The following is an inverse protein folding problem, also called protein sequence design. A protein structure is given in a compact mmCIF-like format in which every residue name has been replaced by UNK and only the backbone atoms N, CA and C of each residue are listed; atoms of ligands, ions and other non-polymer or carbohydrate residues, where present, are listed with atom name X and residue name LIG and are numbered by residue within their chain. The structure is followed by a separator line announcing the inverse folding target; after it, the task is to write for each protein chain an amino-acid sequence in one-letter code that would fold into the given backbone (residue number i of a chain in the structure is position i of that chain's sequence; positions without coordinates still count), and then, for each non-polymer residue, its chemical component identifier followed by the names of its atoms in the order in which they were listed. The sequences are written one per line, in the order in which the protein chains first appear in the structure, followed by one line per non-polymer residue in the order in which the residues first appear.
data_IF_388515733112
#
_entry.id   IF_388515733112
#
_cell.length_a   1.000
_cell.length_b   1.000
_cell.length_c   1.000
_cell.angle_alpha   90.00
_cell.angle_beta   90.00
_cell.angle_gamma   90.00
#
_symmetry.space_group_name_H-M   'P 1'
#
loop_
_entity.id
_entity.type
_entity.pdbx_description
1 polymer ?
#
# COMPACT_ATOMS: atom_id res chain seq x y z
N UNK A 1 22.40 -7.37 -13.51
CA UNK A 1 20.64 -7.75 -13.82
C UNK A 1 20.19 -8.35 -12.92
N UNK A 2 18.98 -8.21 -12.20
CA UNK A 2 18.47 -8.67 -11.07
C UNK A 2 17.91 -10.38 -11.27
N UNK A 3 18.33 -11.30 -10.68
CA UNK A 3 17.95 -12.69 -11.30
C UNK A 3 16.42 -12.57 -10.49
N UNK A 4 15.22 -13.05 -11.44
CA UNK A 4 13.74 -13.39 -11.51
C UNK A 4 13.61 -14.23 -10.33
N UNK A 5 14.44 -15.50 -10.24
CA UNK A 5 14.45 -16.61 -8.95
C UNK A 5 14.56 -15.91 -7.34
N UNK A 6 15.08 -15.23 -7.83
CA UNK A 6 15.85 -14.48 -5.89
C UNK A 6 14.03 -13.54 -5.74
N UNK A 7 13.78 -13.32 -7.30
CA UNK A 7 12.25 -11.84 -6.66
C UNK A 7 11.34 -13.40 -6.43
N UNK A 8 11.54 -14.44 -6.75
CA UNK A 8 10.18 -15.49 -6.97
C UNK A 8 10.46 -16.26 -5.62
N UNK A 9 12.11 -17.03 -5.05
CA UNK A 9 11.79 -17.08 -3.74
C UNK A 9 11.49 -16.08 -2.70
N UNK A 10 11.56 -14.63 -2.33
CA UNK A 10 11.33 -13.66 -1.57
C UNK A 10 10.13 -13.71 -1.76
N UNK A 11 8.99 -13.45 -3.07
CA UNK A 11 7.80 -13.69 -2.72
C UNK A 11 7.08 -14.67 -2.64
N UNK A 12 7.41 -16.13 -2.69
CA UNK A 12 7.01 -16.99 -2.08
C UNK A 12 7.03 -17.23 -0.18
N UNK A 13 8.24 -16.35 0.44
CA UNK A 13 8.24 -15.87 1.60
C UNK A 13 7.19 -15.31 2.36
N UNK A 14 7.03 -14.00 1.45
CA UNK A 14 6.12 -12.98 1.69
C UNK A 14 4.70 -13.75 1.45
N UNK A 15 4.37 -14.28 0.55
CA UNK A 15 2.74 -15.34 0.67
C UNK A 15 2.71 -16.09 2.25
N UNK A 16 3.61 -16.58 2.28
CA UNK A 16 3.84 -17.59 3.97
C UNK A 16 3.43 -16.33 4.73
N UNK A 17 3.95 -15.10 4.99
CA UNK A 17 3.59 -14.38 5.82
C UNK A 17 2.08 -13.69 5.81
N UNK A 18 1.40 -13.86 4.78
CA UNK A 18 -0.11 -13.40 4.68
C UNK A 18 -0.52 -12.28 3.61
N UNK A 19 -1.54 -12.16 3.29
CA UNK A 19 -1.93 -11.29 2.45
C UNK A 19 -2.34 -9.94 2.89
N UNK A 20 -2.97 -9.91 4.22
CA UNK A 20 -3.20 -8.91 5.13
C UNK A 20 -2.38 -8.00 5.40
N UNK A 21 -0.69 -9.05 6.20
CA UNK A 21 0.04 -8.03 6.41
C UNK A 21 1.04 -7.36 5.22
N UNK A 22 0.81 -7.84 4.23
CA UNK A 22 1.84 -7.28 2.81
C UNK A 22 0.76 -5.41 2.63
N UNK A 23 -0.39 -6.25 2.23
CA UNK A 23 -1.42 -4.93 2.58
C UNK A 23 -1.48 -3.77 3.40
N UNK A 24 -1.03 -4.25 4.70
CA UNK A 24 -1.26 -2.85 5.87
C UNK A 24 0.27 -2.17 5.64
N UNK A 25 1.81 -3.69 5.31
CA UNK A 25 2.76 -2.87 5.67
C UNK A 25 2.92 -1.73 4.10
N UNK A 26 2.47 -2.03 3.31
CA UNK A 26 2.17 -1.42 1.72
C UNK A 26 1.67 -0.29 2.30
N UNK A 27 0.53 -0.09 2.48
CA UNK A 27 -0.35 0.84 2.58
C UNK A 27 -0.48 1.81 4.25
N UNK A 28 0.77 1.91 5.15
CA UNK A 28 1.26 1.88 6.59
C UNK A 28 1.91 3.45 5.82
N UNK A 29 3.09 3.01 5.21
CA UNK A 29 3.64 4.72 4.56
C UNK A 29 3.10 5.50 3.97
N UNK A 30 1.97 5.08 3.10
CA UNK A 30 1.07 6.31 2.31
C UNK A 30 0.17 6.54 2.96
N UNK A 31 -0.19 5.96 4.25
CA UNK A 31 -1.30 6.73 5.42
C UNK A 31 -0.42 7.45 6.27
N UNK A 32 0.78 7.05 6.75
CA UNK A 32 1.83 8.10 7.21
C UNK A 32 2.20 9.40 6.53
N UNK A 33 2.51 8.76 5.63
CA UNK A 33 3.18 10.12 4.83
C UNK A 33 1.82 11.46 4.14
N UNK A 34 0.45 10.86 3.69
CA UNK A 34 -0.62 11.61 4.35
C UNK A 34 -0.92 12.55 5.21
N UNK A 35 -0.92 11.68 6.58
CA UNK A 35 -1.33 12.08 7.94
C UNK A 35 -0.15 13.13 7.76
N UNK A 36 1.05 13.69 7.58
CA UNK A 36 2.25 14.11 7.71
C UNK A 36 1.84 15.64 6.84
N UNK A 37 1.61 15.31 5.57
CA UNK A 37 1.10 16.56 4.29
C UNK A 37 0.14 17.16 5.44
N UNK A 38 -1.06 16.25 5.31
CA UNK A 38 -2.13 17.21 5.95
C UNK A 38 -1.69 18.12 7.52
N UNK A 39 -1.03 17.32 8.38
CA UNK A 39 -0.99 18.10 9.27
C UNK A 39 -0.07 19.19 9.15
N UNK A 40 0.77 19.14 8.17
CA UNK A 40 1.56 20.84 7.36
C UNK A 40 0.61 21.42 6.23
N UNK A 41 -0.35 21.50 5.84
CA UNK A 41 -0.88 21.92 5.08
C UNK A 41 -1.69 23.16 5.86
N UNK A 42 -2.02 23.05 7.44
CA UNK A 42 -2.50 23.99 8.12
C UNK A 42 -1.68 25.34 8.76
N UNK A 43 -0.46 25.02 9.13
CA UNK A 43 0.45 25.32 9.00
C UNK A 43 0.78 26.38 8.44
N UNK A 44 0.59 26.67 7.33
CA UNK A 44 1.43 26.90 6.40
C UNK A 44 0.21 28.37 5.77
N UNK A 45 -1.09 27.68 5.95
CA UNK A 45 -2.35 28.53 4.84
C UNK A 45 -3.58 29.01 6.43
N UNK A 46 -3.43 28.66 7.43
CA UNK A 46 -4.55 29.44 8.26
C UNK A 46 -4.16 30.22 9.27
N UNK A 47 -4.62 31.44 8.90
CA UNK A 47 -5.12 32.34 10.29
C UNK A 47 -6.36 32.14 11.01
N UNK A 48 -7.19 30.93 10.69
CA UNK A 48 -8.23 30.49 11.04
C UNK A 48 -7.68 29.79 12.82
N UNK A 49 -8.40 30.11 13.66
CA UNK A 49 -8.46 28.89 14.80
C UNK A 49 -8.95 27.61 14.50
N UNK A 50 -7.43 26.67 14.78
CA UNK A 50 -8.07 25.25 14.64
C UNK A 50 -9.63 24.77 15.50
N UNK A 51 -10.30 24.67 14.45
CA UNK A 51 -11.93 24.41 14.57
C UNK A 51 -12.69 23.06 13.91
N UNK A 52 -13.38 22.99 14.25
CA UNK A 52 -14.22 21.34 14.47
C UNK A 52 -14.50 21.27 12.57
N UNK A 53 -14.53 22.18 12.05
CA UNK A 53 -14.61 22.34 10.79
C UNK A 53 -13.65 21.94 9.75
N UNK A 54 -12.26 22.12 10.29
CA UNK A 54 -10.66 21.45 9.83
C UNK A 54 -10.73 20.46 10.55
N UNK A 55 -10.61 19.87 11.21
CA UNK A 55 -10.81 18.79 12.42
C UNK A 55 -11.77 17.49 11.67
N UNK A 56 -12.66 17.85 11.10
CA UNK A 56 -13.83 17.01 10.42
C UNK A 56 -13.26 17.08 8.87
N UNK A 57 -12.64 17.64 7.92
CA UNK A 57 -11.94 17.71 6.95
C UNK A 57 -10.99 17.09 6.94
N UNK A 58 -9.83 16.75 8.15
CA UNK A 58 -8.62 16.05 8.23
C UNK A 58 -9.28 14.47 8.10
N UNK A 59 -10.05 13.97 9.20
CA UNK A 59 -10.91 12.87 9.16
C UNK A 59 -10.96 12.35 7.90
N UNK A 60 -11.94 13.02 7.22
CA UNK A 60 -12.89 12.91 6.00
C UNK A 60 -11.66 11.93 4.90
N UNK A 61 -10.79 13.17 4.78
CA UNK A 61 -9.37 13.10 4.16
C UNK A 61 -8.91 11.95 4.47
N UNK A 62 -8.19 11.57 5.57
CA UNK A 62 -7.89 10.47 6.62
C UNK A 62 -8.54 9.00 6.03
N UNK A 63 -9.69 9.15 5.93
CA UNK A 63 -10.78 8.09 5.57
C UNK A 63 -10.96 7.62 4.44
N UNK A 64 -10.86 8.71 3.09
CA UNK A 64 -10.62 8.60 2.00
C UNK A 64 -9.44 7.84 1.42
N UNK A 65 -8.17 8.18 2.31
CA UNK A 65 -6.64 7.79 2.14
C UNK A 65 -6.56 5.90 2.27
N UNK A 66 -7.27 5.74 3.46
CA UNK A 66 -7.37 4.16 4.23
C UNK A 66 -8.22 3.51 3.14
N UNK A 67 -9.60 3.90 2.35
CA UNK A 67 -10.33 3.11 1.76
C UNK A 67 -9.36 3.15 0.20
N UNK A 68 -8.60 4.32 -0.16
CA UNK A 68 -7.81 4.01 -1.50
C UNK A 68 -6.46 3.12 -1.34
N UNK A 69 -6.04 3.26 -0.35
CA UNK A 69 -4.67 2.54 0.33
C UNK A 69 -4.69 1.22 0.32
N UNK A 70 -5.67 0.50 1.08
CA UNK A 70 -5.96 -0.90 0.99
C UNK A 70 -6.50 -1.75 -0.32
N UNK A 71 -7.62 -1.36 -0.98
CA UNK A 71 -7.45 -2.03 -2.28
C UNK A 71 -6.22 -1.88 -2.80
N UNK A 72 -5.61 -0.98 -3.30
CA UNK A 72 -4.26 -0.62 -3.99
C UNK A 72 -3.26 -1.90 -3.43
N UNK A 73 -3.59 -1.79 -1.94
CA UNK A 73 -2.12 -2.81 -1.43
C UNK A 73 -2.83 -4.17 -2.43
N UNK A 74 -4.24 -4.95 -1.71
CA UNK A 74 -4.79 -6.05 -2.22
C UNK A 74 -4.56 -6.10 -4.55
N UNK A 75 -4.76 -5.34 -4.95
CA UNK A 75 -4.58 -4.85 -6.07
C UNK A 75 -2.99 -5.38 -6.64
N UNK A 76 -2.11 -4.69 -6.11
CA UNK A 76 -0.68 -5.22 -6.04
C UNK A 76 -0.14 -6.65 -5.40
N UNK A 77 -1.06 -7.07 -4.50
CA UNK A 77 -0.85 -8.38 -3.93
C UNK A 77 -1.52 -9.22 -5.33
N UNK A 78 -3.10 -9.04 -5.32
CA UNK A 78 -2.94 -9.80 -6.96
C UNK A 78 -2.66 -9.34 -8.03
N UNK A 79 -1.43 -8.74 -8.71
CA UNK A 79 -0.91 -8.46 -9.94
C UNK A 79 0.59 -9.05 -9.49
N UNK A 80 1.46 -9.61 -8.32
CA UNK A 80 2.26 -10.36 -8.18
C UNK A 80 1.54 -11.81 -8.15
N UNK A 81 0.70 -12.13 -7.25
CA UNK A 81 0.36 -13.54 -7.27
C UNK A 81 -0.03 -13.87 -9.07
N UNK A 82 -0.55 -13.05 -9.49
CA UNK A 82 -0.93 -13.40 -11.29
C UNK A 82 0.53 -13.81 -11.88
N UNK A 83 1.63 -12.78 -11.58
CA UNK A 83 3.01 -13.09 -12.39
C UNK A 83 3.82 -14.42 -11.60
N UNK A 84 3.44 -14.50 -10.39
CA UNK A 84 3.97 -15.63 -9.86
C UNK A 84 3.37 -16.89 -10.63
N UNK A 85 1.90 -17.46 -10.56
CA UNK A 85 1.32 -18.41 -11.34
C UNK A 85 2.02 -18.68 -12.77
N UNK A 86 2.24 -17.55 -13.57
CA UNK A 86 2.89 -17.58 -15.14
C UNK A 86 3.80 -17.77 -15.42
N UNK A 87 4.57 -17.84 -13.86
CA UNK A 87 6.57 -17.98 -14.12
C UNK A 87 6.42 -19.67 -13.76
N UNK A 88 5.43 -20.20 -12.75
CA UNK A 88 5.54 -21.53 -12.28
C UNK A 88 5.19 -22.09 -13.59
N UNK A 89 4.20 -21.53 -14.36
CA UNK A 89 3.46 -22.28 -15.74
C UNK A 89 4.45 -22.44 -16.69
N UNK A 90 5.43 -21.84 -16.79
CA UNK A 90 6.32 -21.44 -17.19
C UNK A 90 7.25 -22.90 -17.24
N UNK A 91 7.93 -22.60 -16.53
CA UNK A 91 8.68 -23.70 -15.43
C UNK A 91 8.13 -25.26 -15.94
N UNK A 92 6.91 -25.15 -15.46
CA UNK A 92 5.92 -26.43 -15.73
C UNK A 92 6.27 -27.16 -17.14
N UNK A 93 6.13 -26.17 -18.09
CA UNK A 93 6.10 -26.57 -19.65
C UNK A 93 7.04 -26.96 -20.56
N UNK A 94 8.40 -26.90 -19.35
CA UNK A 94 9.59 -27.03 -19.83
C UNK A 94 10.14 -28.00 -19.21
N UNK A 95 9.82 -29.31 -18.26
CA UNK A 95 9.58 -30.41 -18.17
C UNK A 95 8.57 -31.12 -18.96
#
# INVERSE_FOLDING_TARGET
MKDPDIELSKWKQERKKGRLRFVVRTATPVIVGMMIWWSIEPMFISETPWGWAQTIDILSKGFGAVVGAIPCGFVCWWWRERKYKRHITKFDKHI
#
